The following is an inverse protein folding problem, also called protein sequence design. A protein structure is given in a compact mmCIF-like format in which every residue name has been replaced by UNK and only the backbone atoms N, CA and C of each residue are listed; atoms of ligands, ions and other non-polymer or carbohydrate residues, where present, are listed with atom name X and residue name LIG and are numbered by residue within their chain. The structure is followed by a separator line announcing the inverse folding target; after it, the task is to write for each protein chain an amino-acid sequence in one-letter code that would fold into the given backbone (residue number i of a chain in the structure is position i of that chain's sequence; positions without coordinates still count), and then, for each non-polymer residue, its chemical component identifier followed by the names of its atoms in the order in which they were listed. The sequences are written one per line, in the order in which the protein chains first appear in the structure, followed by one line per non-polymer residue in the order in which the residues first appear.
data_IF_759757123812
#
_entry.id   IF_759757123812
#
_cell.length_a   1.000
_cell.length_b   1.000
_cell.length_c   1.000
_cell.angle_alpha   90.00
_cell.angle_beta   90.00
_cell.angle_gamma   90.00
#
_symmetry.space_group_name_H-M   'P 1'
#
loop_
_entity.id
_entity.type
_entity.pdbx_description
1 polymer ?
#
# COMPACT_ATOMS: atom_id res chain seq x y z
N UNK A 1 49.04 -24.28 -0.05
CA UNK A 1 47.80 -24.20 0.97
C UNK A 1 46.43 -23.43 1.10
N UNK A 2 45.30 -24.74 0.45
CA UNK A 2 44.24 -24.20 0.06
C UNK A 2 43.55 -24.35 0.91
N UNK A 3 42.62 -22.95 1.58
CA UNK A 3 42.03 -22.80 3.17
C UNK A 3 40.27 -23.03 2.44
N UNK A 4 39.93 -24.01 2.47
CA UNK A 4 38.42 -24.21 1.62
C UNK A 4 37.36 -23.66 3.18
N UNK A 5 37.12 -22.78 2.66
CA UNK A 5 36.30 -21.85 4.30
C UNK A 5 34.51 -22.45 3.99
N UNK A 6 34.37 -23.59 4.80
CA UNK A 6 32.78 -23.80 4.63
C UNK A 6 31.88 -23.00 4.86
N UNK A 7 31.17 -22.31 4.24
CA UNK A 7 29.87 -21.75 4.51
C UNK A 7 28.94 -22.47 4.59
N UNK A 8 28.55 -22.60 5.98
CA UNK A 8 27.29 -23.06 6.40
C UNK A 8 25.97 -22.68 6.13
N UNK A 9 24.99 -22.80 5.64
CA UNK A 9 23.77 -22.44 5.37
C UNK A 9 23.06 -22.42 6.43
N UNK A 10 22.79 -21.19 7.05
CA UNK A 10 21.54 -21.21 8.38
C UNK A 10 20.28 -21.55 6.89
N UNK A 11 19.67 -22.42 7.40
CA UNK A 11 18.77 -22.70 6.68
C UNK A 11 17.16 -21.67 7.80
N UNK A 12 17.03 -20.69 7.08
CA UNK A 12 15.97 -19.77 7.26
C UNK A 12 14.19 -20.41 6.92
N UNK A 13 14.04 -21.04 8.28
CA UNK A 13 12.89 -21.35 8.27
C UNK A 13 11.43 -20.83 7.40
N UNK A 14 10.70 -22.12 6.69
CA UNK A 14 9.86 -20.99 5.70
C UNK A 14 8.57 -21.11 6.56
N UNK A 15 7.67 -19.99 6.24
CA UNK A 15 6.34 -19.21 6.73
C UNK A 15 5.55 -20.64 6.19
N UNK A 16 4.69 -20.90 7.59
CA UNK A 16 3.77 -21.85 7.40
C UNK A 16 2.72 -21.33 6.49
N UNK A 17 1.94 -22.07 5.38
CA UNK A 17 0.82 -21.80 4.36
C UNK A 17 -0.21 -22.57 5.47
N UNK A 18 -0.89 -21.36 5.89
CA UNK A 18 -1.69 -21.63 6.39
C UNK A 18 -2.87 -21.35 5.60
N UNK A 19 -3.56 -22.98 5.46
CA UNK A 19 -4.66 -23.42 4.30
C UNK A 19 -5.57 -22.60 4.93
N UNK A 20 -6.71 -21.75 4.21
CA UNK A 20 -7.98 -21.08 4.55
C UNK A 20 -8.84 -22.36 4.80
N UNK A 21 -9.05 -23.19 5.33
CA UNK A 21 -10.16 -24.00 5.97
C UNK A 21 -11.32 -22.83 6.37
N UNK A 22 -12.58 -23.09 5.64
CA UNK A 22 -13.66 -22.82 5.33
C UNK A 22 -14.47 -22.32 6.98
N UNK A 23 -14.50 -21.07 7.19
CA UNK A 23 -15.61 -20.53 8.14
C UNK A 23 -16.79 -20.92 7.94
N UNK A 24 -17.47 -21.93 8.62
CA UNK A 24 -18.72 -22.69 8.97
C UNK A 24 -19.25 -21.60 10.07
N UNK A 25 -19.58 -20.60 10.20
CA UNK A 25 -20.21 -19.56 11.22
C UNK A 25 -21.43 -20.31 12.09
N UNK A 26 -20.80 -20.59 13.20
CA UNK A 26 -21.44 -21.23 14.75
C UNK A 26 -22.71 -20.47 15.02
N UNK A 27 -23.73 -20.50 14.90
CA UNK A 27 -24.87 -19.78 15.30
C UNK A 27 -24.93 -20.67 17.05
N UNK A 28 -24.69 -19.67 18.06
CA UNK A 28 -24.66 -20.62 19.12
C UNK A 28 -25.95 -21.36 19.71
N UNK A 29 -26.17 -22.03 20.62
CA UNK A 29 -27.12 -22.44 21.28
C UNK A 29 -27.40 -22.11 22.18
N UNK A 30 -28.90 -20.91 22.70
CA UNK A 30 -29.17 -20.81 23.56
C UNK A 30 -29.75 -21.40 24.55
N UNK A 31 -30.32 -22.21 25.55
CA UNK A 31 -30.67 -23.02 26.13
C UNK A 31 -31.73 -22.23 26.35
N UNK A 32 -33.13 -22.75 26.50
CA UNK A 32 -34.33 -22.83 26.27
C UNK A 32 -34.79 -23.23 27.79
N UNK A 33 -35.62 -22.69 28.47
CA UNK A 33 -35.86 -23.55 29.74
C UNK A 33 -37.12 -24.06 29.39
N UNK A 34 -37.79 -25.05 29.56
CA UNK A 34 -38.92 -25.51 29.02
C UNK A 34 -40.12 -25.91 29.90
N UNK A 35 -40.96 -24.86 30.29
CA UNK A 35 -42.12 -24.47 31.41
C UNK A 35 -43.19 -24.99 30.20
N UNK A 36 -43.35 -26.67 30.89
CA UNK A 36 -44.44 -27.55 30.05
C UNK A 36 -46.09 -26.59 30.83
N UNK A 37 -46.53 -26.18 29.74
CA UNK A 37 -48.31 -26.48 30.52
C UNK A 37 -48.97 -27.46 29.91
N UNK A 38 -49.61 -28.42 31.22
CA UNK A 38 -50.86 -29.42 30.44
C UNK A 38 -51.12 -29.02 29.72
N UNK A 39 -51.38 -29.58 28.46
CA UNK A 39 -52.40 -29.44 27.04
C UNK A 39 -53.43 -30.24 27.46
N UNK A 40 -54.74 -30.31 27.32
CA UNK A 40 -55.78 -31.44 27.46
C UNK A 40 -55.73 -31.72 26.01
N UNK A 41 -56.01 -32.88 25.87
CA UNK A 41 -55.79 -33.63 24.12
C UNK A 41 -57.27 -33.41 23.72
N UNK A 42 -57.44 -32.04 22.87
CA UNK A 42 -58.61 -31.83 22.27
C UNK A 42 -58.11 -32.77 20.93
N UNK A 43 -59.41 -33.68 20.49
CA UNK A 43 -59.17 -34.05 19.16
C UNK A 43 -58.65 -33.13 17.98
N UNK A 44 -57.86 -33.63 17.26
CA UNK A 44 -56.84 -33.49 16.32
C UNK A 44 -57.72 -32.41 15.13
N UNK A 45 -58.19 -31.58 15.44
CA UNK A 45 -59.21 -31.11 13.86
C UNK A 45 -58.38 -30.57 13.13
N UNK A 46 -58.28 -31.12 11.75
CA UNK A 46 -57.73 -31.17 10.31
C UNK A 46 -56.15 -30.59 10.41
N UNK A 47 -55.43 -31.56 10.69
CA UNK A 47 -53.69 -30.78 10.68
C UNK A 47 -53.64 -30.09 9.22
N UNK A 48 -53.72 -28.53 9.28
CA UNK A 48 -53.50 -27.83 8.29
C UNK A 48 -52.53 -28.23 7.20
N UNK A 49 -52.83 -27.80 6.24
CA UNK A 49 -51.82 -28.15 5.02
C UNK A 49 -50.28 -27.42 5.74
N UNK A 50 -49.41 -28.31 5.49
CA UNK A 50 -48.07 -27.48 5.52
C UNK A 50 -48.04 -26.15 5.14
N UNK A 51 -47.61 -25.32 5.26
CA UNK A 51 -47.02 -23.86 4.99
C UNK A 51 -45.84 -24.40 3.95
N UNK A 52 -45.82 -24.41 2.35
CA UNK A 52 -44.81 -25.08 1.51
C UNK A 52 -44.41 -23.53 0.54
N UNK A 53 -42.91 -23.62 0.48
CA UNK A 53 -42.71 -22.24 -0.95
C UNK A 53 -42.24 -23.14 -2.21
N UNK A 54 -42.86 -22.88 -3.18
CA UNK A 54 -43.08 -23.72 -4.34
C UNK A 54 -41.66 -23.05 -5.63
N UNK A 55 -41.72 -21.56 -4.83
CA UNK A 55 -40.70 -20.87 -6.26
C UNK A 55 -40.44 -19.50 -4.82
N UNK A 56 -39.19 -19.05 -5.06
CA UNK A 56 -38.10 -19.99 -5.65
C UNK A 56 -37.77 -21.25 -4.67
N UNK A 57 -37.43 -22.25 -4.82
CA UNK A 57 -37.12 -23.19 -4.65
C UNK A 57 -35.49 -23.27 -3.78
N UNK A 58 -34.92 -23.98 -2.59
CA UNK A 58 -33.64 -24.03 -1.92
C UNK A 58 -32.38 -24.23 -2.79
N UNK A 59 -31.78 -23.91 -3.01
CA UNK A 59 -31.24 -24.42 -4.45
C UNK A 59 -31.27 -23.94 -5.13
N UNK A 60 -32.18 -23.50 -5.78
CA UNK A 60 -32.86 -22.69 -7.05
C UNK A 60 -31.72 -21.59 -8.11
N UNK A 61 -31.26 -22.22 -9.16
CA UNK A 61 -30.42 -21.40 -9.68
C UNK A 61 -30.79 -20.84 -11.26
N UNK A 62 -30.43 -19.66 -11.48
CA UNK A 62 -30.83 -19.05 -12.54
C UNK A 62 -32.91 -18.58 -12.39
N UNK A 63 -32.99 -18.06 -11.14
CA UNK A 63 -34.37 -17.76 -11.05
C UNK A 63 -34.36 -16.47 -11.87
N UNK A 64 -35.44 -16.54 -12.58
CA UNK A 64 -36.05 -15.48 -13.49
C UNK A 64 -36.25 -14.36 -12.76
N UNK A 65 -36.37 -12.98 -12.95
CA UNK A 65 -37.03 -11.66 -12.45
C UNK A 65 -38.24 -11.43 -13.12
N UNK A 66 -39.01 -11.31 -12.53
CA UNK A 66 -40.58 -11.05 -12.88
C UNK A 66 -40.74 -9.24 -14.24
N UNK A 67 -40.11 -8.22 -13.04
CA UNK A 67 -39.58 -7.28 -13.58
C UNK A 67 -38.54 -6.67 -13.38
N UNK A 68 -37.82 -5.62 -13.71
CA UNK A 68 -36.64 -5.22 -13.38
C UNK A 68 -36.43 -5.27 -11.41
N UNK A 69 -35.38 -6.18 -10.90
CA UNK A 69 -34.98 -6.26 -9.84
C UNK A 69 -36.16 -7.31 -8.91
N UNK A 70 -37.32 -7.54 -9.63
CA UNK A 70 -38.77 -8.15 -8.80
C UNK A 70 -38.16 -9.77 -9.26
N UNK A 71 -38.61 -10.57 -8.03
CA UNK A 71 -38.58 -12.07 -8.08
C UNK A 71 -40.08 -12.18 -7.68
N UNK A 72 -40.59 -13.33 -8.30
CA UNK A 72 -41.73 -14.20 -7.86
C UNK A 72 -41.32 -15.00 -6.78
N UNK A 73 -42.25 -14.68 -5.41
CA UNK A 73 -42.67 -16.59 -4.74
C UNK A 73 -43.70 -16.44 -4.78
N UNK A 74 -44.02 -17.91 -4.40
CA UNK A 74 -45.27 -19.00 -4.44
C UNK A 74 -45.06 -19.71 -4.13
N UNK A 75 -46.01 -20.19 -3.45
CA UNK A 75 -46.62 -21.29 -2.80
C UNK A 75 -47.65 -21.92 -1.93
N UNK A 76 -47.71 -22.39 -0.97
CA UNK A 76 -49.14 -23.53 -0.59
C UNK A 76 -48.97 -23.34 0.90
N UNK A 77 -50.46 -23.72 1.17
CA UNK A 77 -50.32 -23.58 2.85
C UNK A 77 -50.58 -22.33 3.96
N UNK A 78 -51.20 -21.12 3.29
CA UNK A 78 -51.03 -20.22 3.93
C UNK A 78 -51.97 -20.35 4.48
N UNK A 79 -52.71 -19.75 5.34
CA UNK A 79 -54.23 -19.06 6.40
C UNK A 79 -54.51 -18.38 5.85
N UNK A 80 -55.79 -18.41 5.66
CA UNK A 80 -56.52 -17.10 4.76
C UNK A 80 -56.56 -15.67 5.82
N UNK A 81 -56.30 -16.26 6.74
CA UNK A 81 -55.91 -15.22 8.23
C UNK A 81 -54.64 -14.26 8.19
N UNK A 82 -53.48 -14.96 7.75
CA UNK A 82 -52.20 -14.65 7.51
C UNK A 82 -52.10 -13.90 6.08
N UNK A 83 -51.10 -13.32 6.38
CA UNK A 83 -50.11 -12.86 4.85
C UNK A 83 -48.50 -13.29 4.99
N UNK A 84 -47.97 -13.11 3.70
CA UNK A 84 -46.45 -13.62 3.88
C UNK A 84 -45.39 -12.26 3.75
N UNK A 85 -44.34 -12.92 4.71
CA UNK A 85 -42.81 -11.31 4.23
C UNK A 85 -42.06 -12.04 4.15
N UNK A 86 -41.25 -11.50 2.86
CA UNK A 86 -39.93 -12.02 2.46
C UNK A 86 -38.92 -10.82 2.86
N UNK A 87 -37.66 -10.98 3.55
CA UNK A 87 -36.78 -10.27 4.03
C UNK A 87 -34.97 -10.82 3.46
N UNK A 88 -34.35 -10.20 3.52
CA UNK A 88 -33.03 -10.54 2.39
C UNK A 88 -32.05 -9.83 3.31
N UNK A 89 -30.92 -9.69 2.98
CA UNK A 89 -29.66 -9.42 3.36
C UNK A 89 -29.14 -7.96 2.29
N UNK A 90 -29.27 -7.00 2.12
CA UNK A 90 -28.54 -5.93 1.05
C UNK A 90 -27.51 -5.72 1.63
N UNK A 91 -26.82 -4.62 0.60
CA UNK A 91 -25.54 -4.07 0.79
C UNK A 91 -25.39 -3.19 2.19
N UNK A 92 -26.29 -2.75 2.64
CA UNK A 92 -26.08 -2.26 3.95
C UNK A 92 -26.13 -2.75 5.11
N UNK A 93 -27.13 -4.02 4.76
CA UNK A 93 -27.10 -4.85 6.20
C UNK A 93 -28.52 -5.64 5.99
N UNK A 94 -29.21 -6.14 6.90
CA UNK A 94 -30.42 -6.95 6.90
C UNK A 94 -31.41 -5.51 6.38
N UNK A 95 -31.63 -5.57 5.16
CA UNK A 95 -32.75 -4.73 4.47
C UNK A 95 -34.26 -6.14 4.75
N UNK A 96 -34.94 -4.75 5.39
CA UNK A 96 -36.50 -5.93 5.72
C UNK A 96 -36.99 -5.50 4.01
N UNK A 97 -36.89 -6.67 3.37
CA UNK A 97 -37.75 -6.41 2.46
C UNK A 97 -39.04 -6.21 2.66
N UNK A 98 -40.23 -6.40 1.30
CA UNK A 98 -41.47 -5.65 1.52
C UNK A 98 -42.70 -6.05 2.35
N UNK A 99 -43.30 -5.36 3.20
CA UNK A 99 -44.63 -6.31 3.71
C UNK A 99 -45.57 -5.68 2.63
N UNK A 100 -45.46 -6.32 1.43
CA UNK A 100 -46.87 -7.03 0.52
C UNK A 100 -47.56 -7.71 0.96
N UNK A 101 -48.78 -7.41 1.49
CA UNK A 101 -49.84 -9.02 1.87
C UNK A 101 -49.41 -9.99 1.00
N UNK A 102 -49.45 -11.04 0.29
CA UNK A 102 -49.70 -11.95 -0.28
C UNK A 102 -50.80 -12.61 0.25
N UNK A 103 -52.01 -12.32 -0.12
CA UNK A 103 -53.30 -13.00 0.27
C UNK A 103 -53.10 -14.48 -0.54
N UNK A 104 -53.67 -15.18 0.07
CA UNK A 104 -54.39 -16.42 -0.06
C UNK A 104 -55.69 -16.26 -0.73
N UNK A 105 -55.52 -17.21 -2.13
CA UNK A 105 -56.54 -17.32 -2.70
C UNK A 105 -57.76 -17.75 -2.87
N UNK A 106 -57.75 -18.11 -1.51
CA UNK A 106 -59.20 -18.99 -1.13
C UNK A 106 -58.94 -20.51 -0.41
N UNK A 107 -57.34 -20.87 -1.73
CA UNK A 107 -57.34 -22.20 -1.74
C UNK A 107 -56.25 -22.51 -0.99
N UNK A 108 -55.42 -21.53 -0.22
CA UNK A 108 -53.79 -21.82 0.49
C UNK A 108 -53.02 -21.62 -0.78
N UNK A 109 -53.03 -21.47 -1.85
CA UNK A 109 -51.88 -20.79 -2.52
C UNK A 109 -51.94 -19.16 -2.56
N UNK A 110 -50.76 -18.98 -2.51
CA UNK A 110 -50.10 -17.58 -2.30
C UNK A 110 -48.71 -17.05 -3.28
N UNK A 111 -49.18 -15.76 -3.42
CA UNK A 111 -47.53 -15.20 -4.65
C UNK A 111 -47.66 -14.21 -4.00
N UNK A 112 -46.15 -13.52 -3.98
CA UNK A 112 -45.51 -12.30 -3.58
C UNK A 112 -44.84 -11.93 -4.44
N UNK A 113 -44.46 -10.20 -4.57
CA UNK A 113 -43.22 -9.37 -5.62
C UNK A 113 -42.22 -8.92 -4.23
N UNK A 114 -40.78 -9.53 -4.41
CA UNK A 114 -40.01 -8.83 -3.97
C UNK A 114 -39.27 -7.91 -4.69
N UNK A 115 -38.32 -6.82 -4.21
CA UNK A 115 -37.50 -6.20 -4.83
C UNK A 115 -36.25 -6.40 -4.84
N UNK A 116 -35.35 -6.73 -5.09
CA UNK A 116 -33.71 -6.71 -4.23
C UNK A 116 -32.89 -6.27 -5.36
N UNK A 117 -33.52 -4.29 -4.93
CA UNK A 117 -32.78 -3.69 -5.97
C UNK A 117 -31.33 -2.86 -4.88
N UNK A 118 -31.60 -3.70 -3.49
CA UNK A 118 -30.74 -3.00 -2.44
C UNK A 118 -29.64 -3.97 -2.34
N UNK A 119 -29.87 -4.85 -3.41
CA UNK A 119 -28.44 -5.95 -3.55
C UNK A 119 -26.98 -5.42 -4.00
N UNK A 120 -26.24 -5.84 -3.27
CA UNK A 120 -24.47 -5.19 -4.07
C UNK A 120 -24.67 -5.64 -5.69
N UNK A 121 -23.77 -4.67 -6.21
CA UNK A 121 -23.67 -4.67 -7.27
C UNK A 121 -22.97 -6.08 -8.22
N UNK A 122 -23.50 -6.60 -8.73
CA UNK A 122 -23.10 -7.79 -9.22
C UNK A 122 -23.62 -9.06 -8.88
N UNK A 123 -24.54 -8.36 -7.39
CA UNK A 123 -24.54 -9.48 -5.93
C UNK A 123 -26.17 -10.98 -6.97
N UNK A 124 -25.65 -12.47 -7.24
CA UNK A 124 -26.66 -13.09 -8.16
C UNK A 124 -27.46 -13.78 -6.42
N UNK A 125 -25.92 -14.01 -5.78
CA UNK A 125 -26.76 -15.36 -4.39
C UNK A 125 -27.65 -14.12 -3.44
N UNK A 126 -28.84 -14.87 -2.93
CA UNK A 126 -29.73 -14.41 -2.55
C UNK A 126 -30.07 -15.65 -0.92
N UNK A 127 -29.46 -14.86 0.10
CA UNK A 127 -30.49 -15.78 1.05
C UNK A 127 -31.35 -14.85 2.11
N UNK A 128 -32.51 -15.47 1.49
CA UNK A 128 -34.25 -14.80 1.35
C UNK A 128 -34.78 -15.46 3.21
N UNK A 129 -35.26 -14.92 3.84
CA UNK A 129 -36.19 -15.49 4.78
C UNK A 129 -37.96 -14.97 4.47
N UNK A 130 -38.70 -16.40 4.97
CA UNK A 130 -40.05 -16.08 4.08
C UNK A 130 -40.27 -16.70 5.39
N UNK A 131 -41.53 -15.49 6.10
CA UNK A 131 -42.27 -15.42 7.17
C UNK A 131 -43.75 -15.43 7.04
N UNK A 132 -44.45 -16.26 7.71
CA UNK A 132 -46.21 -16.21 7.95
C UNK A 132 -45.92 -15.37 8.78
N UNK A 133 -47.02 -13.80 8.71
CA UNK A 133 -47.51 -12.93 10.12
C UNK A 133 -48.81 -13.00 9.37
N UNK A 134 -49.52 -12.99 10.96
CA UNK A 134 -50.84 -12.72 11.11
C UNK A 134 -51.59 -11.27 10.31
N UNK A 135 -52.49 -11.43 9.71
CA UNK A 135 -52.54 -10.28 8.62
C UNK A 135 -53.00 -8.42 9.31
N UNK A 136 -53.91 -9.14 10.36
CA UNK A 136 -54.17 -8.16 11.35
C UNK A 136 -52.89 -7.22 12.10
N UNK A 137 -51.69 -8.00 12.87
CA UNK A 137 -51.35 -7.68 13.95
C UNK A 137 -49.48 -7.66 12.88
N UNK A 138 -49.05 -8.35 12.20
CA UNK A 138 -48.10 -8.08 11.54
C UNK A 138 -47.24 -9.05 12.11
N UNK A 139 -47.65 -9.70 13.17
CA UNK A 139 -46.89 -10.40 13.91
C UNK A 139 -46.58 -12.08 13.36
N UNK A 140 -45.01 -12.48 13.30
CA UNK A 140 -44.75 -13.70 13.03
C UNK A 140 -46.22 -14.88 13.55
N UNK A 141 -46.84 -15.93 12.66
CA UNK A 141 -47.22 -17.05 13.06
C UNK A 141 -46.30 -17.88 13.86
N UNK A 142 -46.46 -18.22 14.96
CA UNK A 142 -45.79 -19.39 16.14
C UNK A 142 -46.31 -20.92 14.94
N UNK A 143 -47.20 -21.15 14.70
CA UNK A 143 -47.84 -21.99 14.36
C UNK A 143 -46.68 -22.54 12.86
N UNK A 144 -45.80 -21.36 11.93
CA UNK A 144 -45.28 -21.64 11.07
C UNK A 144 -44.04 -21.13 11.02
N UNK A 145 -42.83 -22.04 11.17
CA UNK A 145 -41.68 -21.75 11.30
C UNK A 145 -41.03 -21.08 10.27
N UNK A 146 -40.03 -20.21 10.67
CA UNK A 146 -39.68 -19.07 9.49
C UNK A 146 -38.82 -20.21 8.81
N UNK A 147 -38.59 -19.78 7.74
CA UNK A 147 -38.19 -20.46 6.13
C UNK A 147 -37.17 -19.84 5.72
N UNK A 148 -35.95 -20.12 5.64
CA UNK A 148 -34.50 -19.80 5.08
C UNK A 148 -34.57 -20.73 3.59
N UNK A 149 -34.40 -19.48 2.79
CA UNK A 149 -34.05 -20.14 1.40
C UNK A 149 -33.02 -19.04 0.42
N UNK A 150 -31.97 -20.06 0.35
CA UNK A 150 -30.33 -19.61 -0.59
C UNK A 150 -31.09 -20.18 -1.91
N UNK A 151 -30.81 -19.12 -2.84
CA UNK A 151 -30.90 -19.12 -4.52
C UNK A 151 -30.01 -18.06 -5.19
N UNK A 152 -30.27 -18.51 -6.71
CA UNK A 152 -29.24 -17.51 -7.64
C UNK A 152 -29.94 -17.15 -8.53
N UNK A 153 -29.79 -15.83 -8.80
CA UNK A 153 -31.25 -15.04 -9.54
C UNK A 153 -29.77 -15.30 -10.97
N UNK A 154 -30.80 -15.31 -11.96
CA UNK A 154 -30.27 -14.99 -13.45
C UNK A 154 -29.49 -13.93 -13.72
N UNK A 155 -30.23 -13.01 -13.01
CA UNK A 155 -28.84 -11.53 -13.58
C UNK A 155 -28.80 -10.48 -12.09
N UNK A 156 -27.75 -9.99 -12.09
CA UNK A 156 -27.78 -9.60 -10.61
C UNK A 156 -28.70 -8.12 -10.98
N UNK A 157 -29.48 -7.67 -10.28
CA UNK A 157 -31.15 -6.47 -10.02
C UNK A 157 -29.48 -5.62 -10.48
N UNK A 158 -28.76 -4.86 -9.68
CA UNK A 158 -27.63 -4.36 -9.52
C UNK A 158 -26.35 -4.66 -10.62
N UNK A 159 -26.43 -4.35 -11.95
CA UNK A 159 -25.10 -5.02 -13.03
C UNK A 159 -24.09 -3.78 -12.06
N UNK A 160 -22.56 -4.90 -12.04
CA UNK A 160 -21.47 -4.84 -11.51
C UNK A 160 -21.36 -3.86 -13.11
N UNK A 161 -20.73 -2.61 -12.30
CA UNK A 161 -20.18 -2.19 -13.38
C UNK A 161 -18.76 -2.24 -13.16
N UNK A 162 -17.62 -2.68 -14.49
CA UNK A 162 -16.09 -3.72 -13.87
C UNK A 162 -15.74 -2.82 -14.05
N UNK A 163 -14.47 -3.11 -13.12
CA UNK A 163 -13.60 -1.89 -11.99
C UNK A 163 -12.63 -2.32 -13.32
N UNK A 164 -12.01 -1.01 -14.54
CA UNK A 164 -11.25 -0.69 -15.42
C UNK A 164 -10.35 0.92 -14.90
N UNK A 165 -9.35 0.33 -15.75
CA UNK A 165 -8.25 1.35 -15.60
C UNK A 165 -7.78 1.67 -17.16
N UNK A 166 -8.44 3.23 -17.28
CA UNK A 166 -8.81 3.83 -19.01
C UNK A 166 -7.17 4.31 -19.22
N UNK A 167 -7.25 5.14 -18.27
CA UNK A 167 -5.65 6.13 -18.23
C UNK A 167 -4.75 5.99 -17.07
N UNK A 168 -3.78 5.68 -16.69
CA UNK A 168 -2.90 4.91 -18.20
C UNK A 168 -2.82 3.54 -18.32
N UNK A 169 -3.16 3.53 -19.46
CA UNK A 169 -3.30 1.88 -20.14
C UNK A 169 -1.91 1.14 -19.71
N UNK A 170 -2.16 -0.03 -18.75
CA UNK A 170 -1.08 -0.20 -18.06
C UNK A 170 -0.43 -1.23 -18.70
N UNK A 171 0.90 -0.80 -19.81
CA UNK A 171 1.84 -0.94 -20.83
C UNK A 171 3.39 -0.17 -20.40
N UNK A 172 4.16 -0.95 -20.85
CA UNK A 172 5.96 -0.21 -21.03
C UNK A 172 6.29 0.81 -21.62
N UNK A 173 5.10 1.19 -22.40
CA UNK A 173 5.21 2.53 -23.58
C UNK A 173 4.09 3.69 -22.82
N UNK A 174 3.44 3.39 -22.26
CA UNK A 174 2.52 4.89 -21.70
C UNK A 174 2.99 5.72 -21.10
N UNK A 175 3.16 7.04 -21.58
CA UNK A 175 4.14 8.22 -21.40
C UNK A 175 2.44 8.32 -20.50
N UNK A 176 2.87 9.43 -19.21
CA UNK A 176 2.18 10.15 -18.50
C UNK A 176 2.94 11.44 -18.11
N UNK A 177 2.39 12.38 -17.94
CA UNK A 177 2.55 13.86 -17.54
C UNK A 177 2.39 13.86 -15.68
N UNK A 178 3.38 14.48 -15.41
CA UNK A 178 3.07 14.59 -13.94
C UNK A 178 2.09 15.22 -13.57
N UNK A 179 0.96 14.82 -12.65
CA UNK A 179 -0.54 15.77 -13.11
C UNK A 179 -1.30 15.35 -13.67
N UNK A 180 -1.10 14.49 -14.52
CA UNK A 180 -1.75 13.57 -15.59
C UNK A 180 -3.09 13.47 -14.47
N UNK A 181 -4.38 12.95 -14.89
CA UNK A 181 -5.29 12.33 -14.12
C UNK A 181 -5.31 10.70 -14.79
N UNK A 182 -5.31 10.26 -13.53
CA UNK A 182 -5.93 8.65 -13.37
C UNK A 182 -7.20 8.22 -13.49
N UNK A 183 -7.98 7.82 -14.63
CA UNK A 183 -8.87 7.85 -15.04
C UNK A 183 -9.61 6.41 -15.24
N UNK A 184 -10.87 5.92 -15.18
CA UNK A 184 -11.79 4.73 -15.16
C UNK A 184 -12.91 4.35 -15.13
N UNK A 185 -13.32 3.19 -15.32
CA UNK A 185 -14.92 2.98 -14.38
C UNK A 185 -14.56 2.05 -13.48
N UNK A 186 -16.20 1.38 -12.63
CA UNK A 186 -15.85 1.34 -10.94
C UNK A 186 -17.67 1.28 -10.94
N UNK A 187 -17.99 0.46 -9.72
CA UNK A 187 -19.33 0.88 -8.84
C UNK A 187 -19.54 2.07 -8.57
N UNK A 188 -20.18 2.65 -8.81
CA UNK A 188 -20.82 3.83 -8.28
C UNK A 188 -20.86 4.26 -6.95
N UNK A 189 -20.27 5.14 -6.34
CA UNK A 189 -20.17 5.37 -4.92
C UNK A 189 -18.62 4.66 -4.37
N UNK A 190 -18.55 3.58 -4.83
CA UNK A 190 -16.73 3.18 -4.11
C UNK A 190 -15.52 4.48 -4.27
N UNK A 191 -14.49 3.98 -3.12
CA UNK A 191 -13.33 4.54 -3.27
C UNK A 191 -12.68 3.63 -3.89
N UNK A 192 -12.05 4.68 -4.85
CA UNK A 192 -10.42 3.98 -6.01
C UNK A 192 -9.19 4.96 -5.01
N UNK A 193 -8.66 4.34 -4.77
CA UNK A 193 -7.01 4.26 -4.08
C UNK A 193 -5.72 3.80 -4.87
N UNK A 194 -5.27 4.87 -5.08
CA UNK A 194 -3.94 4.94 -5.97
C UNK A 194 -2.57 4.70 -4.61
N UNK A 195 -1.99 3.55 -4.80
CA UNK A 195 -0.47 3.26 -4.16
C UNK A 195 0.62 3.33 -4.61
N UNK A 196 1.91 3.48 -4.63
CA UNK A 196 2.58 3.52 -5.50
C UNK A 196 4.24 3.18 -4.14
N UNK A 197 5.25 2.78 -4.68
CA UNK A 197 6.60 2.28 -4.28
C UNK A 197 7.25 4.16 -4.27
N UNK A 198 7.12 4.56 -3.14
CA UNK A 198 7.95 5.65 -2.91
C UNK A 198 9.37 5.41 -2.76
N UNK A 199 9.95 6.66 -2.30
CA UNK A 199 11.78 6.72 -1.75
C UNK A 199 11.73 5.71 -0.63
N UNK A 200 12.49 5.25 -0.09
CA UNK A 200 13.66 4.51 0.45
C UNK A 200 12.29 2.87 1.31
N UNK A 201 11.76 2.83 0.03
CA UNK A 201 10.90 1.29 -0.16
C UNK A 201 9.52 1.51 0.72
N UNK A 202 8.90 2.56 1.12
CA UNK A 202 7.57 3.03 1.74
C UNK A 202 6.76 2.87 0.82
N UNK A 203 5.49 2.77 0.93
CA UNK A 203 4.15 2.43 0.15
C UNK A 203 3.82 3.53 0.51
N UNK A 204 3.00 4.89 -0.62
CA UNK A 204 2.79 5.85 -0.30
C UNK A 204 1.42 6.08 -0.96
N UNK A 205 0.60 6.41 -0.62
CA UNK A 205 -1.34 7.13 -1.45
C UNK A 205 -0.61 8.12 -2.43
N UNK A 206 -0.72 8.07 -3.52
CA UNK A 206 -0.94 8.76 -4.34
C UNK A 206 -2.07 9.69 -4.69
N UNK A 207 -3.12 9.07 -4.22
CA UNK A 207 -4.51 9.38 -4.56
C UNK A 207 -5.81 8.78 -4.26
N UNK A 208 -6.62 9.52 -3.82
CA UNK A 208 -7.72 9.02 -3.52
C UNK A 208 -8.72 9.76 -4.14
N UNK A 209 -10.17 8.80 -4.70
CA UNK A 209 -11.38 9.45 -4.98
C UNK A 209 -12.69 8.27 -4.99
N UNK A 210 -12.90 9.09 -5.36
CA UNK A 210 -14.85 8.49 -5.34
C UNK A 210 -15.46 7.85 -6.52
N UNK A 211 -16.33 6.94 -7.09
CA UNK A 211 -16.61 6.51 -8.61
C UNK A 211 -18.00 7.59 -8.90
N UNK A 212 -18.04 8.13 -10.02
CA UNK A 212 -19.00 9.20 -9.63
C UNK A 212 -20.75 8.64 -10.01
N UNK A 213 -21.26 9.08 -9.29
CA UNK A 213 -23.02 9.07 -9.49
C UNK A 213 -23.52 10.18 -10.16
N UNK A 214 -24.76 9.55 -11.24
CA UNK A 214 -24.39 8.98 -12.16
C UNK A 214 -23.73 8.57 -13.31
N UNK A 215 -22.97 7.15 -13.81
CA UNK A 215 -21.83 6.78 -14.73
C UNK A 215 -21.34 6.17 -14.30
N UNK A 216 -20.40 5.89 -13.22
CA UNK A 216 -19.32 4.65 -12.90
C UNK A 216 -17.84 5.10 -13.51
N UNK A 217 -17.64 6.46 -13.47
CA UNK A 217 -16.61 6.70 -13.90
C UNK A 217 -15.96 7.59 -12.86
N UNK A 218 -14.67 7.61 -12.70
CA UNK A 218 -13.74 8.37 -11.94
C UNK A 218 -12.27 8.91 -12.78
N UNK A 219 -11.79 9.35 -11.93
CA UNK A 219 -10.48 10.66 -11.93
C UNK A 219 -10.66 11.03 -10.82
N UNK A 220 -8.68 10.81 -10.57
CA UNK A 220 -7.79 11.08 -9.59
C UNK A 220 -6.26 11.84 -10.32
N UNK A 221 -6.19 13.06 -9.86
CA UNK A 221 -4.32 13.51 -10.12
C UNK A 221 -3.70 12.90 -9.16
N UNK A 222 -2.80 11.71 -9.43
CA UNK A 222 -2.11 10.98 -8.37
C UNK A 222 -0.75 12.38 -7.95
N UNK A 223 0.16 12.14 -6.76
CA UNK A 223 0.77 12.99 -6.46
C UNK A 223 2.50 11.62 -6.49
N UNK A 224 3.11 11.87 -7.35
CA UNK A 224 4.13 11.19 -7.55
C UNK A 224 5.78 11.65 -7.09
N UNK A 225 5.24 12.72 -6.02
CA UNK A 225 6.58 13.52 -5.54
C UNK A 225 7.75 13.57 -4.39
N UNK A 226 6.95 11.65 -4.00
CA UNK A 226 7.98 10.95 -3.24
C UNK A 226 8.96 9.97 -3.82
N UNK A 227 8.83 9.77 -5.60
CA UNK A 227 9.40 9.31 -6.15
C UNK A 227 10.63 9.42 -5.38
N UNK A 228 11.94 8.97 -6.32
CA UNK A 228 13.59 8.96 -6.49
C UNK A 228 13.51 10.19 -7.32
N UNK A 229 14.73 10.86 -6.67
CA UNK A 229 15.04 12.23 -7.41
C UNK A 229 15.40 11.70 -9.13
N UNK A 230 14.58 12.36 -10.08
CA UNK A 230 15.34 11.62 -11.61
C UNK A 230 14.22 10.75 -12.32
N UNK A 231 13.66 10.19 -11.36
CA UNK A 231 12.69 8.73 -11.64
C UNK A 231 11.70 9.27 -12.39
N UNK A 232 11.77 8.21 -14.05
CA UNK A 232 10.66 8.18 -14.73
C UNK A 232 10.11 7.10 -15.06
N UNK A 233 10.15 5.95 -14.46
CA UNK A 233 9.49 4.53 -14.34
C UNK A 233 8.60 4.67 -13.36
N UNK A 234 7.45 4.47 -13.48
CA UNK A 234 6.10 4.48 -12.11
C UNK A 234 5.35 2.94 -12.32
N UNK A 235 5.11 2.57 -11.17
CA UNK A 235 4.29 1.70 -11.14
C UNK A 235 3.43 1.77 -9.99
N UNK A 236 1.96 1.84 -10.33
CA UNK A 236 1.09 2.18 -9.07
C UNK A 236 -0.48 0.92 -8.73
N UNK A 237 -0.38 0.35 -7.88
CA UNK A 237 -1.54 -0.57 -7.54
C UNK A 237 -2.79 0.58 -6.96
N UNK A 238 -3.68 0.50 -7.80
CA UNK A 238 -4.92 0.49 -8.09
C UNK A 238 -6.26 -0.33 -7.38
N UNK A 239 -6.94 0.13 -5.99
CA UNK A 239 -8.20 -0.79 -5.68
C UNK A 239 -9.28 0.13 -5.88
N UNK A 240 -10.13 -0.68 -5.84
CA UNK A 240 -11.56 -0.39 -5.69
C UNK A 240 -11.94 -0.80 -4.17
N UNK A 241 -12.77 0.16 -3.47
CA UNK A 241 -13.45 -1.04 -2.73
C UNK A 241 -14.60 -0.06 -2.08
N UNK A 242 -15.53 -0.83 -1.75
CA UNK A 242 -16.97 -0.36 -1.18
C UNK A 242 -16.70 1.09 -0.17
N UNK A 243 -17.68 1.63 -0.17
CA UNK A 243 -18.10 2.39 0.82
C UNK A 243 -17.40 2.46 2.27
N UNK A 244 -17.55 1.01 2.62
CA UNK A 244 -17.57 0.40 4.28
C UNK A 244 -15.99 0.29 4.24
N UNK A 245 -14.96 0.14 2.92
CA UNK A 245 -14.12 0.15 2.95
C UNK A 245 -13.04 -1.56 2.68
N UNK A 246 -14.52 -2.10 2.38
CA UNK A 246 -13.82 -3.94 1.70
C UNK A 246 -13.65 -3.73 0.32
N UNK A 247 -13.10 -4.52 -0.27
CA UNK A 247 -12.99 -4.95 -1.55
C UNK A 247 -13.97 -5.16 -2.45
N UNK A 248 -14.01 -4.48 -3.60
CA UNK A 248 -15.47 -4.88 -3.90
C UNK A 248 -15.70 -6.24 -4.56
N UNK A 249 -16.59 -6.50 -4.33
CA UNK A 249 -16.62 -8.33 -4.83
C UNK A 249 -15.98 -8.34 -6.51
N UNK A 250 -15.36 -9.46 -6.88
CA UNK A 250 -14.99 -9.79 -8.17
C UNK A 250 -13.98 -8.65 -8.80
N UNK A 251 -13.46 -7.99 -8.13
CA UNK A 251 -12.61 -6.51 -8.49
C UNK A 251 -11.46 -7.46 -8.10
N UNK A 252 -10.21 -6.59 -8.44
CA UNK A 252 -8.39 -7.07 -7.60
C UNK A 252 -7.93 -6.14 -7.84
N UNK A 253 -6.82 -6.11 -6.48
CA UNK A 253 -5.60 -4.60 -7.36
C UNK A 253 -5.39 -4.57 -8.31
N UNK A 254 -4.93 -4.15 -8.95
CA UNK A 254 -4.56 -3.88 -10.62
C UNK A 254 -3.13 -3.45 -10.79
N UNK A 255 -2.06 -3.60 -10.93
CA UNK A 255 -1.02 -3.16 -10.94
C UNK A 255 -0.64 -2.54 -12.40
N UNK A 256 -0.07 -1.34 -12.31
CA UNK A 256 -0.53 -0.07 -13.72
C UNK A 256 0.93 0.33 -13.41
N UNK A 257 1.91 -0.09 -14.61
CA UNK A 257 3.32 0.20 -15.02
C UNK A 257 3.23 1.28 -16.22
N UNK A 258 3.86 2.11 -16.33
CA UNK A 258 3.80 3.71 -16.79
C UNK A 258 5.51 4.33 -16.93
N UNK A 259 5.23 5.24 -17.95
CA UNK A 259 6.62 6.15 -17.67
C UNK A 259 6.33 7.59 -17.63
N UNK A 260 7.08 8.66 -16.86
CA UNK A 260 6.52 10.07 -17.02
C UNK A 260 7.23 10.64 -18.12
N UNK A 261 6.72 11.31 -18.81
CA UNK A 261 7.12 12.43 -20.10
C UNK A 261 8.53 13.07 -18.89
N UNK A 262 8.47 13.68 -17.84
CA UNK A 262 9.18 14.22 -16.43
C UNK A 262 8.86 14.20 -15.33
N UNK A 263 10.66 13.75 -14.84
CA UNK A 263 10.62 13.03 -13.37
C UNK A 263 9.61 13.54 -12.52
N UNK A 264 8.62 13.53 -11.80
CA UNK A 264 7.78 13.95 -10.90
C UNK A 264 8.58 14.46 -9.74
N UNK A 265 9.57 14.01 -9.29
CA UNK A 265 10.63 14.32 -8.25
C UNK A 265 12.00 14.89 -9.03
N UNK A 266 12.37 16.17 -9.05
CA UNK A 266 13.28 16.26 -9.78
C UNK A 266 14.71 15.98 -9.59
N UNK A 267 15.31 15.84 -11.01
CA UNK A 267 16.84 15.44 -9.97
C UNK A 267 17.83 16.23 -9.52
N UNK A 268 18.20 16.17 -7.96
CA UNK A 268 19.09 17.28 -7.62
C UNK A 268 20.33 17.23 -8.18
N UNK A 269 21.19 18.02 -8.81
CA UNK A 269 22.47 17.78 -9.45
C UNK A 269 23.44 17.42 -8.23
N UNK A 270 24.44 16.35 -8.90
CA UNK A 270 25.49 15.37 -7.70
C UNK A 270 26.46 16.27 -7.45
N UNK A 271 27.15 16.69 -6.21
CA UNK A 271 28.02 17.62 -6.09
C UNK A 271 28.76 17.16 -4.94
N UNK A 272 30.39 17.19 -5.05
CA UNK A 272 30.94 17.17 -3.64
C UNK A 272 32.00 18.15 -3.78
N UNK A 273 31.74 19.16 -2.43
CA UNK A 273 32.59 20.10 -2.01
C UNK A 273 32.96 19.81 -0.91
N UNK A 274 34.95 19.65 -0.92
CA UNK A 274 35.99 19.34 0.45
C UNK A 274 36.04 21.16 0.76
N UNK A 275 36.55 20.61 1.92
CA UNK A 275 36.72 22.22 2.59
C UNK A 275 37.71 21.32 4.12
N UNK A 276 38.89 21.60 4.08
CA UNK A 276 39.53 23.18 3.19
C UNK A 276 40.07 22.11 1.81
N UNK A 277 39.86 23.45 0.49
CA UNK A 277 40.61 22.40 -0.60
C UNK A 277 41.87 22.16 -0.97
N UNK A 278 42.70 23.07 0.27
CA UNK A 278 43.83 22.28 0.54
C UNK A 278 44.51 22.20 1.87
N UNK A 279 45.00 21.61 2.39
CA UNK A 279 45.55 21.08 3.24
C UNK A 279 47.20 21.05 3.38
N UNK A 280 48.18 20.71 5.00
CA UNK A 280 49.26 20.11 5.27
C UNK A 280 49.06 18.69 5.55
N UNK A 281 49.97 17.93 5.02
CA UNK A 281 50.24 16.52 5.20
C UNK A 281 50.14 16.31 6.35
N UNK A 282 50.21 17.08 7.62
CA UNK A 282 50.18 16.53 9.11
C UNK A 282 48.76 17.00 9.24
N UNK A 283 48.10 17.89 8.70
CA UNK A 283 46.59 18.17 9.19
C UNK A 283 46.02 17.05 8.49
N UNK A 284 45.93 17.09 7.21
CA UNK A 284 45.05 16.11 5.89
C UNK A 284 45.20 14.39 7.13
N UNK A 285 46.26 14.13 7.42
CA UNK A 285 46.89 13.05 8.12
C UNK A 285 45.96 13.25 9.78
N UNK A 286 46.20 13.70 10.61
CA UNK A 286 45.63 14.07 11.71
C UNK A 286 44.78 14.25 12.41
N UNK A 287 44.31 15.60 11.70
CA UNK A 287 42.89 16.39 11.72
C UNK A 287 41.38 15.87 10.49
N UNK A 288 42.06 15.55 9.42
CA UNK A 288 41.28 15.38 7.94
C UNK A 288 40.75 16.54 7.41
N UNK A 289 40.34 15.66 6.05
CA UNK A 289 39.39 16.87 5.75
C UNK A 289 37.59 16.84 5.17
N UNK A 290 37.38 17.77 5.63
CA UNK A 290 35.76 17.89 5.49
C UNK A 290 35.17 17.38 3.76
N UNK A 291 33.98 17.22 3.86
CA UNK A 291 33.14 16.94 2.47
C UNK A 291 31.44 17.22 2.73
N UNK A 292 30.66 17.74 1.63
CA UNK A 292 29.75 18.01 2.21
C UNK A 292 29.39 17.17 0.40
N UNK A 293 28.54 15.99 0.59
CA UNK A 293 27.99 15.70 -0.87
C UNK A 293 26.84 15.82 -1.01
N UNK A 294 25.95 16.00 -1.90
CA UNK A 294 24.47 16.18 -2.67
C UNK A 294 24.06 15.43 -3.35
N UNK A 295 22.81 15.48 -3.86
CA UNK A 295 22.33 15.05 -4.81
C UNK A 295 21.88 13.30 -4.71
N UNK A 296 22.15 12.98 -3.63
CA UNK A 296 21.66 11.26 -3.15
C UNK A 296 20.14 11.42 -2.81
N UNK A 297 19.83 10.33 -2.97
CA UNK A 297 18.14 9.64 -2.08
C UNK A 297 17.94 9.57 -1.06
N UNK A 298 17.16 10.03 -0.16
CA UNK A 298 17.11 10.43 0.95
C UNK A 298 16.87 9.04 1.76
N UNK A 299 17.92 9.12 2.90
CA UNK A 299 17.83 7.73 3.42
C UNK A 299 18.88 6.91 2.67
N UNK A 300 19.63 7.24 1.89
CA UNK A 300 20.20 6.01 1.08
C UNK A 300 21.61 5.92 1.79
N UNK A 301 21.77 4.47 1.74
CA UNK A 301 23.22 4.33 2.32
C UNK A 301 24.35 4.73 1.00
N UNK A 302 25.34 4.99 1.74
CA UNK A 302 26.58 5.55 0.71
C UNK A 302 27.94 4.75 1.10
N UNK A 303 28.75 4.50 -0.11
CA UNK A 303 30.10 4.09 0.08
C UNK A 303 31.04 5.58 -0.25
N UNK A 304 32.13 5.38 0.74
CA UNK A 304 33.45 6.69 0.51
C UNK A 304 34.24 5.94 -0.25
N UNK A 305 34.85 6.02 -1.35
CA UNK A 305 36.15 5.60 -1.59
C UNK A 305 37.43 7.13 -2.10
N UNK A 306 38.99 7.29 -1.90
CA UNK A 306 39.69 8.24 -1.70
C UNK A 306 40.91 7.71 -2.67
N UNK A 307 40.74 8.10 -3.68
CA UNK A 307 41.72 8.14 -4.47
C UNK A 307 43.16 9.13 -4.58
N UNK A 308 44.38 8.60 -4.71
CA UNK A 308 45.82 9.71 -4.12
C UNK A 308 46.18 9.92 -5.71
N UNK A 309 47.17 10.79 -5.79
CA UNK A 309 47.63 11.90 -7.10
C UNK A 309 48.06 10.62 -8.14
N UNK A 310 48.16 9.70 -7.84
CA UNK A 310 48.66 8.56 -8.92
C UNK A 310 47.05 7.90 -9.40
N UNK A 311 46.02 7.96 -8.57
CA UNK A 311 44.80 7.50 -8.97
C UNK A 311 44.87 6.07 -8.06
N UNK A 312 45.69 5.63 -7.41
CA UNK A 312 45.92 4.28 -6.19
C UNK A 312 44.86 4.64 -5.08
N UNK A 313 44.25 3.62 -4.58
CA UNK A 313 42.86 3.60 -3.88
C UNK A 313 43.50 3.57 -2.52
N UNK A 314 43.31 4.89 -1.21
CA UNK A 314 43.98 5.22 -0.42
C UNK A 314 42.98 4.00 0.62
N UNK A 315 43.20 3.35 1.64
CA UNK A 315 42.94 2.53 2.15
C UNK A 315 42.38 2.89 3.10
N UNK A 316 41.07 3.71 3.83
CA UNK A 316 40.78 4.26 4.74
C UNK A 316 40.40 3.57 6.12
N UNK A 317 40.77 3.97 7.12
CA UNK A 317 40.41 2.93 8.37
C UNK A 317 38.90 2.90 8.13
N UNK A 318 38.50 0.95 8.45
CA UNK A 318 37.43 0.74 8.50
C UNK A 318 36.65 1.71 9.47
N UNK A 319 35.49 1.95 8.84
CA UNK A 319 34.32 2.74 9.54
C UNK A 319 33.19 1.72 10.31
N UNK A 320 33.58 1.86 11.86
CA UNK A 320 32.76 1.00 12.17
C UNK A 320 31.09 1.09 11.60
N UNK A 321 30.59 2.09 11.43
CA UNK A 321 29.51 2.24 11.43
C UNK A 321 28.86 2.57 9.40
N UNK A 322 27.59 2.12 9.13
CA UNK A 322 26.83 2.49 7.21
C UNK A 322 27.01 3.72 7.79
N UNK A 323 27.04 4.56 6.74
CA UNK A 323 27.05 6.24 6.28
C UNK A 323 25.38 6.20 5.22
N UNK A 324 24.76 6.82 5.78
CA UNK A 324 23.44 7.45 5.26
C UNK A 324 23.36 9.13 4.69
N UNK A 325 22.61 9.15 3.67
CA UNK A 325 22.84 10.20 3.19
C UNK A 325 21.48 10.88 4.08
N UNK A 326 21.08 11.81 4.45
CA UNK A 326 20.03 12.66 5.42
C UNK A 326 18.75 12.35 4.74
N UNK A 327 17.93 11.60 5.31
CA UNK A 327 16.61 12.08 5.40
C UNK A 327 15.80 12.86 4.52
N UNK A 328 16.11 14.01 4.73
CA UNK A 328 15.37 15.03 4.27
C UNK A 328 15.84 15.81 2.88
N UNK A 329 16.93 15.76 2.83
CA UNK A 329 17.48 15.98 1.58
C UNK A 329 18.06 15.68 0.54
N UNK A 330 18.64 14.66 1.26
CA UNK A 330 19.91 13.36 -0.08
C UNK A 330 20.96 13.91 0.61
N UNK A 331 21.80 15.24 1.13
CA UNK A 331 23.28 15.28 1.47
C UNK A 331 23.34 14.32 2.32
N UNK A 332 25.15 14.88 2.39
CA UNK A 332 26.04 13.88 3.15
C UNK A 332 27.10 14.26 3.12
N UNK A 333 27.20 14.93 4.92
CA UNK A 333 28.36 15.88 5.27
C UNK A 333 29.35 14.27 6.23
N UNK A 334 30.69 14.59 5.49
CA UNK A 334 31.48 13.52 5.75
C UNK A 334 32.91 14.01 6.08
N UNK A 335 34.18 12.96 6.06
CA UNK A 335 35.47 13.42 6.46
C UNK A 335 36.11 12.59 6.17
N UNK A 336 37.48 12.71 5.94
CA UNK A 336 37.87 11.81 5.28
C UNK A 336 39.84 12.13 6.39
N UNK A 337 40.32 11.11 6.76
CA UNK A 337 41.46 11.25 7.53
C UNK A 337 42.77 9.91 7.03
N UNK A 338 43.74 10.81 6.26
CA UNK A 338 44.26 9.92 5.08
C UNK A 338 45.42 9.31 6.51
N UNK A 339 45.94 8.09 5.46
CA UNK A 339 46.79 7.61 6.83
C UNK A 339 47.82 8.48 6.73
N UNK A 340 48.71 7.64 7.93
CA UNK A 340 50.26 8.70 8.14
C UNK A 340 51.15 7.82 6.58
N UNK A 341 50.90 7.30 5.53
CA UNK A 341 51.68 7.30 4.87
C UNK A 341 51.41 7.77 3.74
N UNK A 342 50.15 8.72 3.76
CA UNK A 342 49.89 9.23 2.50
C UNK A 342 51.15 10.34 2.02
N UNK A 343 50.81 10.79 0.71
CA UNK A 343 52.24 11.72 0.11
C UNK A 343 51.10 12.82 0.09
N UNK A 344 52.59 13.93 -0.91
CA UNK A 344 51.81 14.95 -1.11
C UNK A 344 50.66 14.63 -2.82
N UNK A 345 50.03 15.93 -2.84
CA UNK A 345 49.17 15.64 -4.21
C UNK A 345 47.59 16.34 -3.87
N UNK A 346 47.21 15.88 -5.20
CA UNK A 346 45.71 15.92 -5.22
C UNK A 346 44.94 14.33 -5.11
N UNK A 347 44.14 14.53 -4.46
CA UNK A 347 43.60 13.71 -3.61
C UNK A 347 41.72 13.72 -4.29
N UNK A 348 41.12 12.60 -4.49
CA UNK A 348 39.85 12.48 -5.18
C UNK A 348 38.78 11.28 -4.43
N UNK A 349 37.73 12.36 -3.59
CA UNK A 349 36.96 11.77 -3.16
C UNK A 349 35.68 11.18 -3.68
N UNK A 350 35.31 10.14 -3.83
CA UNK A 350 34.24 9.33 -4.90
C UNK A 350 32.87 8.73 -3.16
N UNK A 351 31.87 9.98 -3.38
CA UNK A 351 30.43 9.28 -2.74
C UNK A 351 29.90 8.56 -3.71
N UNK A 352 29.54 6.93 -3.50
CA UNK A 352 28.74 6.35 -4.19
C UNK A 352 27.16 6.22 -3.20
N UNK A 353 26.23 6.31 -4.24
CA UNK A 353 25.09 5.71 -3.46
C UNK A 353 24.43 4.56 -3.57
N UNK A 354 24.13 3.44 -2.44
CA UNK A 354 24.06 1.91 -3.03
C UNK A 354 23.15 1.74 -3.70
N UNK A 355 21.75 2.52 -3.27
CA UNK A 355 20.64 2.24 -3.69
C UNK A 355 20.55 2.71 -5.19
N UNK A 356 20.92 4.05 -5.26
CA UNK A 356 20.43 4.71 -6.92
C UNK A 356 22.14 4.46 -7.48
N UNK A 357 22.95 4.00 -7.19
CA UNK A 357 24.02 4.00 -8.26
C UNK A 357 24.44 5.36 -8.53
N UNK A 358 24.38 6.47 -7.93
CA UNK A 358 24.52 8.01 -8.10
C UNK A 358 26.38 7.91 -7.53
N UNK A 359 26.85 8.68 -8.11
CA UNK A 359 28.50 8.92 -7.85
C UNK A 359 28.76 10.34 -7.52
N UNK A 360 29.29 11.05 -6.69
CA UNK A 360 29.46 12.48 -7.08
C UNK A 360 31.06 12.52 -6.00
N UNK A 361 32.19 13.14 -7.03
CA UNK A 361 33.25 13.04 -6.89
C UNK A 361 33.50 14.66 -6.57
N UNK A 362 34.69 14.77 -5.87
CA UNK A 362 35.11 16.04 -5.32
C UNK A 362 36.80 15.65 -4.68
N UNK A 363 37.71 17.08 -5.38
CA UNK A 363 39.57 16.82 -4.92
C UNK A 363 39.66 18.10 -3.88
N UNK A 364 41.07 17.07 -3.13
CA UNK A 364 41.18 18.45 -2.44
C UNK A 364 42.78 18.24 -2.64
N UNK A 365 43.37 19.28 -2.64
CA UNK A 365 45.19 19.33 -2.21
C UNK A 365 45.94 19.26 -1.31
N UNK A 366 46.68 17.99 -1.06
CA UNK A 366 47.47 17.58 0.73
C UNK A 366 49.08 18.20 0.00
N UNK A 367 49.20 19.59 0.59
CA UNK A 367 50.85 19.77 0.66
C UNK A 367 51.73 19.88 1.45
N UNK A 368 52.95 19.75 1.42
CA UNK A 368 54.01 19.70 2.17
C UNK A 368 53.95 20.39 3.47
N UNK A 369 54.26 19.90 4.67
CA UNK A 369 54.42 21.16 5.84
C UNK A 369 55.37 21.98 6.14
N UNK A 370 54.94 23.30 6.18
CA UNK A 370 55.48 24.21 6.29
C UNK A 370 57.10 23.83 7.42
N UNK A 371 58.30 24.03 6.66
CA UNK A 371 59.47 23.64 7.13
C UNK A 371 59.85 24.82 8.11
N UNK A 372 59.63 25.02 9.59
CA UNK A 372 60.46 26.01 10.18
C UNK A 372 62.00 25.84 9.91
N UNK A 373 62.24 27.30 9.38
CA UNK A 373 63.79 27.64 8.98
C UNK A 373 64.26 27.90 10.42
N UNK A 374 65.05 26.82 10.64
CA UNK A 374 66.09 27.28 11.78
C UNK A 374 66.92 28.93 11.66
N UNK A 375 66.53 29.66 12.66
CA UNK A 375 67.61 31.01 12.41
C UNK A 375 68.80 30.22 13.11
N UNK A 376 69.89 30.69 12.18
CA UNK A 376 71.38 29.87 12.32
C UNK A 376 71.35 30.91 13.94
N UNK A 377 71.87 30.84 14.99
CA UNK A 377 71.74 31.05 16.76
C UNK A 377 73.35 31.40 15.93
N UNK A 378 73.75 32.65 15.84
CA UNK A 378 74.75 33.28 15.75
C UNK A 378 75.59 33.46 16.69
N UNK A 379 76.34 32.50 17.04
CA UNK A 379 77.75 32.76 18.11
C UNK A 379 78.79 33.67 17.73
N UNK A 380 77.93 34.62 18.08
CA UNK A 380 78.70 36.08 18.21
C UNK A 380 79.84 36.27 19.08
N UNK A 381 80.99 35.47 19.34
CA UNK A 381 82.23 35.89 19.51
C UNK A 381 82.98 36.95 18.98
N UNK A 382 82.48 38.12 19.47
CA UNK A 382 83.15 39.54 18.78
C UNK A 382 84.39 39.38 19.59
N UNK A 383 85.43 39.55 18.17
CA UNK A 383 86.94 39.43 18.92
C UNK A 383 87.24 40.52 19.13
N UNK A 384 88.49 41.04 20.37
CA UNK A 384 88.56 42.34 20.87
C UNK A 384 89.13 43.16 19.68
N UNK A 385 89.17 44.50 20.11
CA UNK A 385 89.18 45.39 19.56
C UNK A 385 90.50 45.70 19.59
N UNK A 386 91.70 45.68 18.64
CA UNK A 386 92.79 45.97 19.13
C UNK A 386 92.85 47.60 18.08
N UNK A 387 93.10 48.61 19.37
CA UNK A 387 93.35 49.78 19.17
C UNK A 387 94.62 50.23 18.51
N UNK A 388 94.18 51.00 16.90
CA UNK A 388 95.45 51.53 16.40
C UNK A 388 95.74 52.45 17.08
N UNK A 389 97.07 53.47 16.74
CA UNK A 389 97.31 54.62 17.18
C UNK A 389 97.05 55.95 16.20
N UNK A 390 96.50 56.47 16.72
CA UNK A 390 96.11 57.73 16.50
C UNK A 390 97.13 58.75 15.70
N UNK A 391 96.93 58.89 14.35
CA UNK A 391 98.40 60.31 13.83
C UNK A 391 97.19 61.53 13.71
N UNK A 392 97.45 62.59 14.00
CA UNK A 392 96.86 63.67 13.73
C UNK A 392 97.59 64.22 12.30
N UNK A 393 97.09 65.14 11.79
CA UNK A 393 96.83 65.68 10.84
C UNK A 393 95.77 66.82 10.53
#
# INVERSE_FOLDING_TARGET
MTSRTTFRAEANERPVVRSMGRRLAIFGTAAALIVAPAFVAGTAANAADPFVITTPTAGETGVAQVAPNVVGFAGTGLPTADDVTVSYVGATGVDTASTGGAHNDGAGNWTELENFGQLGPGVTAVAATVTVVDAQTGVADPAYPVQTLDFTLAVAPNALTPFTITNPVSNAGTVVAPGDAFTGTGTPGDTITIVYGARAGQNLVAGTGTVTTPGGTWSIVPDFSKLEPGQTDGTAIITETTPAGAVEAGTSPTATNFTFSSAPAPAVPLTLTTDPKSSTLSSATTKGVAFLATGFSPDEQVTIAVKDSTGATVELAPAAAEFFASATDGSFPGFVILPSTAGTGTYTVTVTGVRSGRIATGTFTVVADPVTTTTPTGTGTTPPVESLPVVSG
#
